data_IF_685458459067
#
_entry.id   IF_685458459067
#
_cell.length_a   1.000
_cell.length_b   1.000
_cell.length_c   1.000
_cell.angle_alpha   90.00
_cell.angle_beta   90.00
_cell.angle_gamma   90.00
#
_symmetry.space_group_name_H-M   'P 1'
#
loop_
_entity.id
_entity.type
_entity.pdbx_description
1 polymer ?
#
# COMPACT_ATOMS: atom_id res chain seq x y z
N UNK A 1 5.50 0.22 -0.35
CA UNK A 1 6.92 0.67 -0.88
C UNK A 1 7.99 0.09 0.23
N UNK A 2 9.23 -0.46 0.03
CA UNK A 2 10.35 -0.88 0.75
C UNK A 2 11.30 0.29 1.31
N UNK A 3 12.24 0.99 2.05
CA UNK A 3 12.90 1.76 2.05
C UNK A 3 14.27 1.55 1.35
N UNK A 4 14.37 -0.18 0.49
CA UNK A 4 15.10 -0.60 0.11
C UNK A 4 14.78 -0.25 -1.28
N UNK A 5 14.50 -0.24 -1.74
CA UNK A 5 13.62 0.73 -3.26
C UNK A 5 13.86 2.07 -3.11
N UNK A 6 13.77 2.89 -2.28
CA UNK A 6 13.65 4.23 -2.45
C UNK A 6 15.26 4.49 -2.16
N UNK A 7 15.84 3.78 -1.72
CA UNK A 7 17.31 4.24 -1.58
C UNK A 7 17.89 3.41 -2.80
N UNK A 8 17.68 2.46 -3.48
CA UNK A 8 18.49 1.99 -4.78
C UNK A 8 18.00 3.67 -5.84
N UNK A 9 16.48 3.79 -5.85
CA UNK A 9 16.55 5.05 -6.90
C UNK A 9 17.01 6.53 -6.21
N UNK A 10 17.24 6.94 -5.27
CA UNK A 10 18.28 7.52 -4.82
C UNK A 10 19.81 7.56 -5.24
N UNK A 11 20.02 6.42 -4.73
CA UNK A 11 21.72 6.62 -5.65
C UNK A 11 21.46 6.25 -6.87
N UNK A 12 20.88 5.96 -7.82
CA UNK A 12 20.83 6.23 -9.10
C UNK A 12 20.68 7.71 -9.26
N UNK A 13 19.83 8.26 -8.83
CA UNK A 13 19.44 9.69 -9.71
C UNK A 13 20.41 10.96 -8.81
N UNK A 14 20.99 10.37 -7.68
CA UNK A 14 22.14 11.39 -6.98
C UNK A 14 23.41 11.47 -8.62
N UNK A 15 23.45 10.62 -9.17
CA UNK A 15 24.50 10.81 -10.38
C UNK A 15 23.72 11.73 -11.79
N UNK A 16 22.81 12.73 -11.18
CA UNK A 16 22.21 13.47 -12.29
C UNK A 16 21.99 14.68 -11.48
N UNK A 17 22.18 16.08 -12.33
CA UNK A 17 21.69 16.95 -11.93
C UNK A 17 20.08 17.56 -12.56
N UNK A 18 19.53 17.16 -11.60
CA UNK A 18 17.70 17.30 -12.08
C UNK A 18 17.27 18.15 -11.07
N UNK A 19 15.99 18.75 -11.62
CA UNK A 19 14.81 19.44 -10.89
C UNK A 19 13.64 18.89 -10.72
N UNK A 20 13.24 18.89 -9.39
CA UNK A 20 11.70 18.33 -9.36
C UNK A 20 10.71 19.13 -10.26
N UNK A 21 10.12 18.92 -10.44
CA UNK A 21 8.76 19.95 -11.22
C UNK A 21 7.54 19.24 -11.17
N UNK A 22 6.32 20.05 -11.09
CA UNK A 22 5.09 19.33 -10.83
C UNK A 22 4.20 19.82 -12.45
N UNK A 23 3.85 19.06 -12.92
CA UNK A 23 3.25 18.43 -14.16
C UNK A 23 1.73 18.80 -14.04
N UNK A 24 1.08 19.55 -14.98
CA UNK A 24 -0.72 18.87 -15.09
C UNK A 24 -0.80 17.62 -15.66
N UNK A 25 -1.75 16.91 -15.40
CA UNK A 25 -2.56 15.99 -15.77
C UNK A 25 -2.29 15.49 -17.27
N UNK A 26 -2.73 16.52 -18.23
CA UNK A 26 -2.67 16.47 -19.07
C UNK A 26 -1.31 16.95 -19.98
N UNK A 27 -0.18 17.15 -19.67
CA UNK A 27 1.19 17.21 -20.00
C UNK A 27 1.75 15.91 -19.69
N UNK A 28 1.50 14.93 -18.85
CA UNK A 28 1.60 13.56 -18.69
C UNK A 28 1.22 12.36 -19.98
N UNK A 29 0.00 13.13 -20.54
CA UNK A 29 -0.65 11.68 -21.57
C UNK A 29 0.15 11.13 -22.02
N UNK A 30 1.14 10.88 -22.99
CA UNK A 30 1.80 10.25 -23.37
C UNK A 30 2.78 9.21 -22.87
N UNK A 31 2.92 9.44 -21.31
CA UNK A 31 3.52 9.29 -20.51
C UNK A 31 2.54 8.02 -19.79
N UNK A 32 1.17 8.37 -19.48
CA UNK A 32 0.23 7.67 -18.80
C UNK A 32 -0.05 6.81 -19.86
N UNK A 33 -0.32 7.15 -21.16
CA UNK A 33 -0.76 6.06 -22.66
C UNK A 33 0.52 4.61 -22.30
N UNK A 34 1.39 5.92 -22.22
CA UNK A 34 2.82 4.05 -22.61
C UNK A 34 2.46 3.47 -21.05
N UNK A 35 2.81 4.05 -19.76
CA UNK A 35 2.48 2.90 -18.66
C UNK A 35 1.23 2.20 -18.84
N UNK A 36 0.54 2.13 -19.54
CA UNK A 36 -0.50 1.32 -19.26
C UNK A 36 -0.56 0.52 -20.64
N UNK A 37 0.64 0.57 -21.95
CA UNK A 37 0.33 -0.67 -22.84
C UNK A 37 1.08 -1.81 -22.44
N UNK A 38 0.39 -2.78 -22.88
CA UNK A 38 0.75 -3.66 -21.80
C UNK A 38 2.69 -4.25 -23.33
N UNK A 39 3.57 -4.51 -22.83
CA UNK A 39 4.78 -4.91 -23.09
C UNK A 39 4.80 -6.42 -23.01
N UNK A 40 5.13 -7.00 -23.92
CA UNK A 40 5.43 -8.20 -23.74
C UNK A 40 7.12 -8.72 -23.12
N UNK A 41 6.91 -8.50 -22.24
CA UNK A 41 8.62 -8.77 -21.22
C UNK A 41 9.66 -10.12 -21.81
N UNK A 42 10.52 -10.42 -22.44
CA UNK A 42 11.02 -11.25 -22.96
C UNK A 42 12.15 -11.86 -22.08
N UNK A 43 12.26 -11.04 -21.11
CA UNK A 43 12.84 -11.31 -19.79
C UNK A 43 12.78 -10.45 -18.57
N UNK A 44 13.15 -11.42 -17.61
CA UNK A 44 12.92 -11.12 -15.86
C UNK A 44 13.99 -9.96 -15.91
N UNK A 45 13.19 -8.90 -15.44
CA UNK A 45 14.54 -7.70 -15.16
C UNK A 45 14.36 -7.53 -13.47
N UNK A 46 15.63 -7.22 -13.13
CA UNK A 46 16.20 -6.96 -11.38
C UNK A 46 14.89 -5.99 -10.79
N UNK A 47 14.19 -5.14 -11.75
CA UNK A 47 13.16 -4.32 -11.19
C UNK A 47 11.93 -4.82 -11.29
N UNK A 48 11.68 -6.12 -12.30
CA UNK A 48 10.37 -6.78 -12.40
C UNK A 48 10.32 -7.85 -11.09
N UNK A 49 11.42 -8.80 -10.81
CA UNK A 49 11.58 -9.36 -9.75
C UNK A 49 11.82 -8.86 -7.97
N UNK A 50 12.15 -7.40 -8.21
CA UNK A 50 11.75 -6.63 -7.15
C UNK A 50 10.28 -6.35 -6.50
N UNK A 51 10.12 -5.91 -7.93
CA UNK A 51 8.48 -5.19 -7.48
C UNK A 51 7.17 -6.55 -7.69
N UNK A 52 7.46 -7.66 -8.05
CA UNK A 52 6.81 -9.07 -7.30
C UNK A 52 6.88 -9.35 -6.24
N UNK A 53 8.12 -8.98 -5.73
CA UNK A 53 8.22 -9.86 -4.02
C UNK A 53 7.88 -8.16 -2.94
N UNK A 54 7.98 -7.27 -3.72
CA UNK A 54 7.01 -6.48 -2.52
C UNK A 54 5.46 -6.64 -3.00
N UNK A 55 5.23 -6.52 -4.17
CA UNK A 55 3.67 -6.98 -4.14
C UNK A 55 3.48 -7.96 -3.67
N UNK A 56 3.86 -8.85 -3.16
CA UNK A 56 3.81 -10.89 -2.42
C UNK A 56 3.81 -9.90 -0.96
N UNK A 57 4.57 -9.43 -0.44
CA UNK A 57 4.94 -8.58 0.83
C UNK A 57 3.65 -8.02 1.45
N UNK A 58 3.16 -7.31 0.45
CA UNK A 58 2.09 -6.36 0.57
C UNK A 58 0.66 -7.13 0.24
N UNK A 59 0.73 -8.12 -0.56
CA UNK A 59 -0.62 -9.18 -0.88
C UNK A 59 -0.50 -9.60 0.47
N UNK A 60 0.79 -10.29 0.96
CA UNK A 60 0.71 -11.19 2.32
C UNK A 60 -0.14 -10.24 3.63
N UNK A 61 0.15 -9.03 3.89
CA UNK A 61 -0.33 -8.03 4.92
C UNK A 61 -1.83 -7.46 4.71
N UNK A 62 -2.26 -7.43 3.03
CA UNK A 62 -3.56 -7.58 3.27
C UNK A 62 -4.21 -8.70 3.78
N UNK A 63 -3.41 -10.00 3.36
CA UNK A 63 -3.90 -11.31 3.81
C UNK A 63 -4.07 -11.33 5.44
N UNK A 64 -3.68 -10.27 6.55
CA UNK A 64 -3.45 -10.52 7.62
C UNK A 64 -4.75 -9.92 8.32
N UNK A 65 -5.90 -9.29 7.52
CA UNK A 65 -7.37 -9.16 7.88
C UNK A 65 -7.74 -10.77 8.53
N UNK A 66 -8.22 -10.45 9.98
CA UNK A 66 -8.47 -11.51 10.83
C UNK A 66 -9.60 -12.22 10.11
N UNK A 67 -9.60 -13.50 9.70
CA UNK A 67 -10.32 -14.34 9.40
C UNK A 67 -11.74 -14.74 10.23
N UNK A 68 -11.37 -14.18 11.80
CA UNK A 68 -12.24 -14.48 12.95
C UNK A 68 -13.68 -13.56 12.29
N UNK A 69 -15.29 -14.39 12.57
CA UNK A 69 -16.34 -13.72 12.44
C UNK A 69 -16.47 -12.91 13.40
N UNK A 70 -16.65 -11.52 13.02
CA UNK A 70 -17.44 -10.73 14.07
C UNK A 70 -18.33 -10.46 14.49
N UNK A 71 -18.66 -11.13 15.47
CA UNK A 71 -20.57 -11.36 15.72
C UNK A 71 -20.78 -9.94 16.37
N UNK A 72 -22.16 -10.26 16.81
CA UNK A 72 -22.62 -8.89 17.70
C UNK A 72 -22.41 -9.00 19.26
N UNK A 73 -22.63 -10.65 19.46
CA UNK A 73 -22.11 -11.07 21.17
C UNK A 73 -20.87 -10.90 21.28
N UNK A 74 -19.79 -10.79 20.42
CA UNK A 74 -18.07 -11.18 20.44
C UNK A 74 -17.69 -9.41 20.69
N UNK A 75 -18.76 -8.58 19.61
CA UNK A 75 -18.80 -7.16 19.56
C UNK A 75 -19.18 -6.71 21.61
N UNK A 76 -20.42 -7.44 21.94
CA UNK A 76 -21.47 -6.72 22.96
C UNK A 76 -20.34 -7.24 23.98
N UNK A 77 -18.91 -8.42 24.36
CA UNK A 77 -18.84 -8.71 25.48
C UNK A 77 -17.34 -8.02 25.28
N UNK A 78 -16.63 -7.88 24.42
CA UNK A 78 -15.74 -6.36 24.51
C UNK A 78 -15.97 -5.41 24.53
N UNK A 79 -17.01 -4.74 24.71
CA UNK A 79 -17.79 -3.69 24.40
C UNK A 79 -17.86 -3.15 26.52
N UNK A 80 -18.25 -4.65 26.91
CA UNK A 80 -18.72 -4.21 28.26
C UNK A 80 -17.23 -4.57 29.11
N UNK A 81 -15.98 -5.90 28.77
CA UNK A 81 -14.86 -5.32 29.16
C UNK A 81 -13.69 -4.17 29.03
N UNK A 82 -14.04 -3.40 27.76
CA UNK A 82 -13.76 -1.76 28.24
C UNK A 82 -14.38 -0.74 28.81
N UNK A 83 -13.94 -0.01 29.58
CA UNK A 83 -13.88 0.93 30.21
C UNK A 83 -14.56 1.97 30.42
N UNK A 84 -14.52 2.50 29.11
CA UNK A 84 -14.95 3.64 28.28
C UNK A 84 -16.30 3.53 27.45
N UNK A 85 -15.83 2.25 27.15
CA UNK A 85 -16.84 1.35 26.35
C UNK A 85 -18.40 1.07 27.05
N UNK A 86 -18.09 0.15 28.11
CA UNK A 86 -19.02 0.07 29.40
C UNK A 86 -19.55 1.43 29.87
N UNK A 87 -18.96 2.42 29.98
CA UNK A 87 -19.87 3.64 30.69
C UNK A 87 -20.73 4.36 29.67
N UNK A 88 -19.95 4.68 28.34
CA UNK A 88 -20.81 4.94 27.43
C UNK A 88 -22.51 4.36 26.86
N UNK A 89 -22.19 3.26 27.30
CA UNK A 89 -23.22 2.33 26.86
C UNK A 89 -24.44 2.10 28.35
N UNK A 90 -24.50 2.25 29.37
CA UNK A 90 -25.03 2.35 30.04
C UNK A 90 -25.39 4.09 30.38
N UNK A 91 -24.63 4.76 29.55
CA UNK A 91 -24.92 6.49 29.62
C UNK A 91 -26.38 6.15 28.80
N UNK A 92 -26.40 5.48 27.61
CA UNK A 92 -27.24 5.71 26.23
C UNK A 92 -28.41 4.78 26.60
N UNK A 93 -28.59 3.58 27.77
CA UNK A 93 -29.70 2.83 28.54
C UNK A 93 -30.41 3.36 29.42
#
# INVERSE_FOLDING_TARGET
MTSARLLRYASFLAGFDYTVKLRKGLENQNVDCLSRAPVNQNCISADVSINDEVHQICASAVFEISSENLTADAIIQETEEDQELAQIKRELL
#
